data_IF_166935121191
#
_entry.id   IF_166935121191
#
_cell.length_a   1.000
_cell.length_b   1.000
_cell.length_c   1.000
_cell.angle_alpha   90.00
_cell.angle_beta   90.00
_cell.angle_gamma   90.00
#
_symmetry.space_group_name_H-M   'P 1'
#
loop_
_entity.id
_entity.type
_entity.pdbx_description
1 polymer ?
#
# COMPACT_ATOMS: atom_id res chain seq x y z
N UNK A 1 -18.70 -7.90 -10.71
CA UNK A 1 -17.24 -7.83 -10.54
C UNK A 1 -17.31 -7.60 -9.22
N UNK A 2 -17.09 -8.91 -8.29
CA UNK A 2 -16.71 -8.69 -6.48
C UNK A 2 -15.33 -8.59 -6.41
N UNK A 3 -14.50 -9.25 -7.34
CA UNK A 3 -13.00 -9.75 -7.43
C UNK A 3 -11.94 -8.71 -7.07
N UNK A 4 -12.27 -7.18 -7.29
CA UNK A 4 -11.30 -5.99 -6.91
C UNK A 4 -11.54 -5.36 -5.53
N UNK A 5 -12.33 -5.98 -4.95
CA UNK A 5 -12.54 -5.39 -3.75
C UNK A 5 -11.73 -4.54 -2.73
N UNK A 6 -10.30 -5.52 -2.71
CA UNK A 6 -9.50 -5.15 -1.78
C UNK A 6 -8.21 -5.64 -2.12
N UNK A 7 -7.65 -5.83 -3.55
CA UNK A 7 -6.07 -5.83 -4.13
C UNK A 7 -4.93 -5.30 -3.24
N UNK A 8 -4.96 -4.02 -3.30
CA UNK A 8 -4.11 -3.19 -2.82
C UNK A 8 -3.82 -3.84 -1.07
N UNK A 9 -4.83 -4.41 -0.30
CA UNK A 9 -4.65 -4.70 1.18
C UNK A 9 -4.12 -5.79 1.43
N UNK A 10 -4.53 -7.05 0.55
CA UNK A 10 -4.33 -8.07 0.36
C UNK A 10 -2.59 -8.16 -0.44
N UNK A 11 -2.49 -7.43 -0.94
CA UNK A 11 -0.98 -6.96 -1.17
C UNK A 11 0.00 -6.83 -0.45
N UNK A 12 -0.34 -6.36 0.50
CA UNK A 12 0.25 -5.52 1.72
C UNK A 12 0.45 -6.48 2.64
N UNK A 13 -0.59 -7.67 2.70
CA UNK A 13 -0.46 -8.74 3.96
C UNK A 13 0.67 -9.82 3.24
N UNK A 14 0.64 -9.97 2.06
CA UNK A 14 1.53 -10.73 1.47
C UNK A 14 2.88 -10.12 1.32
N UNK A 15 3.61 -9.29 1.33
CA UNK A 15 4.69 -8.69 1.85
C UNK A 15 5.15 -9.44 2.96
N UNK A 16 4.31 -8.30 3.51
CA UNK A 16 4.21 -9.10 4.96
C UNK A 16 5.02 -10.69 5.67
N UNK A 17 3.68 -11.24 5.04
CA UNK A 17 3.41 -12.15 5.13
C UNK A 17 4.77 -13.07 4.89
N UNK A 18 4.99 -12.81 3.53
CA UNK A 18 6.71 -12.94 2.73
C UNK A 18 7.86 -12.86 3.43
N UNK A 19 8.21 -11.61 4.35
CA UNK A 19 9.19 -11.43 5.06
C UNK A 19 8.99 -12.14 6.22
N UNK A 20 7.94 -12.41 6.66
CA UNK A 20 7.87 -13.21 8.12
C UNK A 20 8.26 -14.90 7.71
N UNK A 21 7.63 -15.31 6.94
CA UNK A 21 8.05 -16.85 6.44
C UNK A 21 9.60 -17.04 6.47
N UNK A 22 9.93 -16.19 5.55
CA UNK A 22 11.43 -16.09 5.16
C UNK A 22 12.26 -16.03 6.36
N UNK A 23 11.43 -15.20 7.46
CA UNK A 23 12.60 -15.29 8.53
C UNK A 23 12.65 -16.43 9.26
N UNK A 24 11.72 -17.17 9.60
CA UNK A 24 11.58 -18.22 10.14
C UNK A 24 12.04 -19.56 9.49
N UNK A 25 11.39 -19.32 7.84
CA UNK A 25 11.79 -21.00 7.29
C UNK A 25 12.86 -20.56 7.06
N UNK A 26 13.89 -19.17 6.66
CA UNK A 26 15.35 -19.33 5.39
C UNK A 26 16.11 -19.35 6.74
N UNK A 27 17.15 -20.65 6.54
CA UNK A 27 18.39 -19.68 7.50
C UNK A 27 19.42 -18.59 6.87
N UNK A 28 19.35 -18.29 5.61
CA UNK A 28 20.34 -18.34 4.53
C UNK A 28 19.85 -15.95 4.76
N UNK A 29 21.01 -15.65 5.02
CA UNK A 29 20.74 -14.14 5.61
C UNK A 29 20.63 -13.77 4.35
N UNK A 30 21.56 -13.83 3.20
CA UNK A 30 21.13 -13.24 1.72
C UNK A 30 19.32 -13.35 1.40
N UNK A 31 18.80 -14.48 1.23
CA UNK A 31 17.50 -14.63 1.14
C UNK A 31 16.89 -13.70 2.07
N UNK A 32 16.73 -13.52 3.45
CA UNK A 32 16.42 -12.33 4.08
C UNK A 32 16.51 -10.97 3.91
N UNK A 33 18.04 -10.71 3.25
CA UNK A 33 18.34 -8.69 2.90
C UNK A 33 17.40 -9.12 1.66
N UNK A 34 17.08 -10.04 0.97
CA UNK A 34 16.52 -10.29 -0.67
C UNK A 34 15.27 -9.63 -0.19
N UNK A 35 14.32 -10.25 0.50
CA UNK A 35 12.91 -10.24 0.57
C UNK A 35 12.68 -8.72 1.23
N UNK A 36 13.53 -8.10 2.17
CA UNK A 36 13.57 -7.01 2.99
C UNK A 36 13.56 -6.49 2.14
N UNK A 37 14.41 -6.09 1.21
CA UNK A 37 14.99 -5.31 -0.30
C UNK A 37 13.80 -5.36 -1.17
N UNK A 38 12.94 -6.14 -1.37
CA UNK A 38 11.93 -6.32 -2.44
C UNK A 38 10.96 -5.74 -1.51
N UNK A 39 10.19 -5.52 -0.43
CA UNK A 39 9.26 -5.46 0.17
C UNK A 39 9.73 -3.96 0.34
N UNK A 40 10.61 -3.01 0.80
CA UNK A 40 11.53 -2.03 0.73
C UNK A 40 10.64 -0.96 -0.69
N UNK A 41 11.36 -2.05 -2.02
CA UNK A 41 10.92 -1.52 -3.41
C UNK A 41 9.42 -1.00 -3.44
N UNK A 42 8.63 -2.56 -3.05
CA UNK A 42 7.51 -2.22 -3.09
C UNK A 42 6.31 -1.42 -2.64
N UNK A 43 6.84 -0.96 -1.58
CA UNK A 43 6.72 0.27 -0.86
C UNK A 43 6.79 1.27 -1.48
N UNK A 44 7.99 1.62 -1.84
CA UNK A 44 8.39 2.74 -2.87
C UNK A 44 7.95 3.00 -3.95
N UNK A 45 7.90 1.94 -4.49
CA UNK A 45 6.70 1.98 -6.44
C UNK A 45 5.20 2.72 -5.36
N UNK A 46 5.16 1.76 -4.78
CA UNK A 46 3.68 2.54 -4.03
C UNK A 46 3.31 3.90 -3.83
N UNK A 47 4.26 4.25 -2.62
CA UNK A 47 4.62 6.04 -2.63
C UNK A 47 4.34 6.59 -3.68
N UNK A 48 5.44 6.33 -5.05
CA UNK A 48 5.82 7.20 -6.27
C UNK A 48 4.51 6.98 -7.22
N UNK A 49 3.84 6.09 -7.41
CA UNK A 49 3.03 5.47 -8.13
C UNK A 49 1.92 6.55 -8.32
N UNK A 50 1.48 7.50 -7.22
CA UNK A 50 0.23 8.12 -7.33
C UNK A 50 0.70 9.83 -7.10
N UNK A 51 0.43 10.71 -8.27
CA UNK A 51 0.55 11.97 -8.69
C UNK A 51 0.04 12.56 -7.50
N UNK A 52 0.81 13.84 -7.41
CA UNK A 52 0.44 14.55 -6.42
C UNK A 52 -0.89 15.69 -5.74
N UNK A 53 -1.94 14.83 -5.39
CA UNK A 53 -2.94 15.48 -5.36
C UNK A 53 -3.25 15.08 -3.54
N UNK A 54 -3.07 16.33 -2.73
CA UNK A 54 -2.79 16.08 -1.43
C UNK A 54 -4.06 17.36 -0.95
N UNK A 55 -5.62 16.72 -1.13
CA UNK A 55 -6.38 17.73 -0.68
C UNK A 55 -6.37 18.38 0.66
N UNK A 56 -6.50 19.59 0.65
CA UNK A 56 -5.99 20.55 2.07
C UNK A 56 -6.31 20.16 3.24
N UNK A 57 -7.55 19.68 3.03
CA UNK A 57 -8.30 19.17 4.02
C UNK A 57 -8.03 17.63 5.10
N UNK A 58 -7.10 17.09 4.63
CA UNK A 58 -6.50 16.22 5.19
C UNK A 58 -5.23 15.79 5.49
N UNK A 59 -4.71 15.14 6.49
CA UNK A 59 -3.72 15.48 6.72
C UNK A 59 -2.50 14.67 6.28
N UNK A 60 -1.53 14.99 5.72
CA UNK A 60 -0.84 13.99 4.80
C UNK A 60 -0.05 13.01 5.37
N UNK A 61 -0.10 12.55 6.78
CA UNK A 61 0.16 11.03 6.75
C UNK A 61 -0.98 10.34 7.03
N UNK A 62 -2.41 10.91 6.92
CA UNK A 62 -3.02 9.63 6.93
C UNK A 62 -3.19 9.62 5.43
N UNK A 63 -2.96 10.23 4.27
CA UNK A 63 -3.18 9.73 3.40
C UNK A 63 -1.94 8.57 2.50
N UNK A 64 -0.40 9.03 3.22
CA UNK A 64 0.66 7.67 3.36
C UNK A 64 -0.04 6.71 4.02
N UNK A 65 -0.50 6.66 4.93
CA UNK A 65 -0.98 5.43 5.42
C UNK A 65 -2.31 4.58 4.70
N UNK A 66 -3.58 5.26 4.44
CA UNK A 66 -3.99 5.03 2.84
C UNK A 66 -3.32 4.23 2.08
N UNK A 67 -2.17 5.61 1.37
CA UNK A 67 -1.69 5.03 0.39
C UNK A 67 -0.98 3.18 0.17
N UNK A 68 -0.07 3.17 1.70
CA UNK A 68 0.40 1.86 2.04
C UNK A 68 0.07 0.91 2.40
N UNK A 69 -1.63 0.47 2.93
CA UNK A 69 -2.37 -0.61 3.85
C UNK A 69 -3.36 -0.31 2.20
N UNK A 70 -3.66 0.21 1.99
CA UNK A 70 -5.08 0.22 1.14
C UNK A 70 -4.71 0.42 -0.55
N UNK A 71 -3.70 0.78 -1.00
CA UNK A 71 -3.26 1.32 -2.39
C UNK A 71 -4.49 2.28 -2.77
N UNK A 72 -4.58 3.21 -1.97
CA UNK A 72 -5.75 4.08 -2.21
C UNK A 72 -5.34 5.20 -1.56
N UNK A 73 -5.66 6.49 -2.13
CA UNK A 73 -5.13 7.96 -1.47
C UNK A 73 -6.28 8.60 -0.47
N UNK A 74 -7.58 7.97 -0.83
CA UNK A 74 -8.56 8.59 0.30
C UNK A 74 -9.76 7.51 0.62
N UNK A 75 -10.19 7.30 1.67
CA UNK A 75 -11.03 5.95 2.61
C UNK A 75 -12.23 5.64 1.61
N UNK A 76 -12.45 6.58 0.82
CA UNK A 76 -13.94 6.25 0.73
C UNK A 76 -14.39 6.95 -1.16
N UNK A 77 -15.34 5.97 -1.71
CA UNK A 77 -15.85 6.48 -3.16
C UNK A 77 -16.63 8.02 -2.83
N UNK A 78 -16.87 8.29 -1.49
CA UNK A 78 -17.95 9.36 -1.10
C UNK A 78 -17.62 10.55 -1.67
N UNK A 79 -16.05 10.86 -1.21
CA UNK A 79 -15.81 12.33 -1.78
C UNK A 79 -15.56 12.42 -2.91
N UNK A 80 -15.25 11.35 -4.02
CA UNK A 80 -15.36 11.75 -5.21
C UNK A 80 -16.56 11.77 -5.98
N UNK A 81 -17.70 11.04 -5.60
CA UNK A 81 -18.91 11.35 -5.86
C UNK A 81 -19.38 12.84 -5.38
N UNK A 82 -19.31 13.37 -4.33
CA UNK A 82 -19.43 14.58 -4.29
C UNK A 82 -18.75 15.94 -4.46
N UNK A 83 -17.72 15.60 -5.49
CA UNK A 83 -17.21 16.84 -6.29
C UNK A 83 -17.95 17.00 -7.78
N UNK A 84 -18.94 15.64 -7.72
CA UNK A 84 -19.81 15.76 -9.17
C UNK A 84 -20.77 16.67 -9.16
N UNK A 85 -21.07 17.36 -8.14
CA UNK A 85 -22.32 17.82 -7.58
C UNK A 85 -22.07 19.21 -7.10
N UNK A 86 -21.33 20.23 -7.34
CA UNK A 86 -20.80 21.55 -7.93
C UNK A 86 -20.80 22.33 -8.95
#
# INVERSE_FOLDING_TARGET
MIIYKDSGFWTFITIVLLNLVTYFVSPDIAEKIFTTGLAFLLIVKRILTNRYYFPEHISKLEILFYRIIFDRDIKSKYLWTNKLTY
#
